data_IF_001368820761
#
_entry.id   IF_001368820761
#
_cell.length_a   1.000
_cell.length_b   1.000
_cell.length_c   1.000
_cell.angle_alpha   90.00
_cell.angle_beta   90.00
_cell.angle_gamma   90.00
#
_symmetry.space_group_name_H-M   'P 1'
#
loop_
_entity.id
_entity.type
_entity.pdbx_description
1 polymer ?
#
# COMPACT_ATOMS: atom_id res chain seq x y z
N UNK A 1 35.32 12.92 -16.02
CA UNK A 1 34.84 11.18 -16.79
C UNK A 1 34.42 10.41 -15.64
N UNK A 2 33.03 10.89 -15.20
CA UNK A 2 32.16 10.63 -14.44
C UNK A 2 31.73 9.29 -14.09
N UNK A 3 32.22 8.52 -13.57
CA UNK A 3 31.80 7.23 -13.25
C UNK A 3 30.64 6.81 -12.90
N UNK A 4 29.72 6.34 -13.05
CA UNK A 4 28.35 5.94 -13.35
C UNK A 4 28.20 4.70 -12.02
N UNK A 5 28.76 5.05 -10.66
CA UNK A 5 28.41 3.96 -9.45
C UNK A 5 26.80 2.83 -10.71
N UNK A 6 27.24 2.11 -11.42
CA UNK A 6 26.05 0.97 -11.18
C UNK A 6 25.53 0.51 -10.12
N UNK A 7 24.51 1.07 -9.07
CA UNK A 7 24.14 0.65 -7.94
C UNK A 7 23.38 -1.03 -8.42
N UNK A 8 23.89 -2.06 -8.56
CA UNK A 8 23.40 -3.12 -8.38
C UNK A 8 21.82 -3.19 -8.19
N UNK A 9 20.76 -3.58 -8.75
CA UNK A 9 19.54 -3.20 -8.80
C UNK A 9 18.99 -4.56 -7.66
N UNK A 10 19.11 -4.76 -6.65
CA UNK A 10 18.40 -5.79 -5.55
C UNK A 10 19.13 -7.17 -6.15
N UNK A 11 19.43 -7.50 -4.80
CA UNK A 11 19.63 -9.30 -5.26
C UNK A 11 18.53 -10.52 -5.73
N UNK A 12 18.93 -11.02 -6.79
CA UNK A 12 17.43 -11.84 -7.32
C UNK A 12 17.07 -12.72 -6.37
N UNK A 13 16.07 -12.22 -6.11
CA UNK A 13 15.18 -13.22 -4.95
C UNK A 13 14.12 -14.26 -5.97
N UNK A 14 14.45 -15.42 -5.82
CA UNK A 14 13.51 -16.68 -6.19
C UNK A 14 12.62 -16.64 -4.96
N UNK A 15 10.96 -15.43 -5.18
CA UNK A 15 10.45 -15.51 -4.64
C UNK A 15 9.42 -16.84 -5.12
N UNK A 16 9.03 -17.31 -4.09
CA UNK A 16 7.40 -18.91 -4.40
C UNK A 16 6.28 -18.07 -4.02
N UNK A 17 5.40 -18.74 -4.27
CA UNK A 17 3.96 -18.51 -4.01
C UNK A 17 3.86 -18.44 -1.72
N UNK A 18 4.51 -19.41 -2.03
CA UNK A 18 4.56 -19.67 -0.83
C UNK A 18 4.97 -18.83 0.25
N UNK A 19 6.46 -18.18 -0.65
CA UNK A 19 7.12 -16.64 0.40
C UNK A 19 6.14 -15.73 0.84
N UNK A 20 5.17 -15.02 0.19
CA UNK A 20 3.80 -14.46 0.43
C UNK A 20 3.14 -15.29 0.74
N UNK A 21 2.96 -15.82 1.14
CA UNK A 21 1.46 -16.45 2.05
C UNK A 21 2.00 -15.84 3.34
N UNK A 22 1.25 -15.11 3.89
CA UNK A 22 0.67 -14.49 5.03
C UNK A 22 1.33 -13.48 4.78
N UNK A 23 1.76 -12.73 4.21
CA UNK A 23 2.05 -11.30 3.44
C UNK A 23 0.85 -10.37 3.92
N UNK A 24 -0.38 -10.57 3.99
CA UNK A 24 -1.52 -9.91 4.18
C UNK A 24 -2.16 -9.77 5.65
N UNK A 25 -1.31 -11.01 6.36
CA UNK A 25 -1.33 -10.61 7.72
C UNK A 25 -0.78 -10.27 8.70
N UNK A 26 0.65 -10.37 7.61
CA UNK A 26 1.76 -9.28 8.42
C UNK A 26 1.64 -7.78 7.85
N UNK A 27 1.13 -7.47 6.99
CA UNK A 27 0.64 -6.03 6.69
C UNK A 27 -0.72 -5.77 7.87
N UNK A 28 -1.33 -6.33 8.08
CA UNK A 28 -2.56 -6.14 9.13
C UNK A 28 -1.77 -5.90 10.49
N UNK A 29 -1.02 -7.34 10.64
CA UNK A 29 -0.10 -6.82 12.01
C UNK A 29 0.30 -5.51 12.00
N UNK A 30 1.16 -4.87 10.76
CA UNK A 30 1.69 -3.72 10.86
C UNK A 30 0.80 -2.95 10.68
N UNK A 31 -0.27 -2.67 10.15
CA UNK A 31 -1.36 -1.55 10.48
C UNK A 31 -1.77 -1.48 11.71
N UNK A 32 -2.40 -2.58 12.74
CA UNK A 32 -2.14 -2.60 14.11
C UNK A 32 -1.55 -1.58 14.79
N UNK A 33 -0.12 -1.53 14.70
CA UNK A 33 0.86 -0.87 15.23
C UNK A 33 0.90 0.43 15.09
N UNK A 34 0.27 0.81 13.89
CA UNK A 34 0.57 2.76 13.45
C UNK A 34 -0.60 2.94 13.43
N UNK A 35 -2.08 2.35 13.58
CA UNK A 35 -3.23 2.37 13.33
C UNK A 35 -3.85 3.74 14.78
N UNK A 36 -3.18 3.25 15.60
CA UNK A 36 -3.37 4.26 16.80
C UNK A 36 -2.70 5.67 17.13
N UNK A 37 -1.71 5.59 15.68
CA UNK A 37 -1.13 7.74 15.59
C UNK A 37 -2.28 8.09 14.98
N UNK A 38 -3.21 7.81 14.29
CA UNK A 38 -4.21 8.06 13.71
C UNK A 38 -5.44 8.39 14.82
N UNK A 39 -5.81 10.02 15.10
CA UNK A 39 -6.84 10.37 16.12
C UNK A 39 -7.62 9.83 15.73
N UNK A 40 -8.31 10.03 14.64
CA UNK A 40 -9.63 9.96 14.03
C UNK A 40 -10.42 8.84 13.89
N UNK A 41 -11.18 7.43 14.15
CA UNK A 41 -11.39 6.55 13.45
C UNK A 41 -11.91 6.60 11.97
N UNK A 42 -12.18 7.40 11.28
CA UNK A 42 -12.33 7.43 10.03
C UNK A 42 -10.93 7.59 9.04
N UNK A 43 -9.55 8.11 9.69
CA UNK A 43 -8.05 7.99 9.00
C UNK A 43 -7.94 6.53 9.77
N UNK A 44 -8.07 5.85 10.51
CA UNK A 44 -7.68 4.78 11.23
C UNK A 44 -8.34 3.72 9.68
N UNK A 45 -9.28 4.02 9.55
CA UNK A 45 -10.26 3.02 8.29
C UNK A 45 -9.53 3.19 7.59
N UNK A 46 -9.17 4.65 6.65
CA UNK A 46 -8.62 4.74 4.99
C UNK A 46 -7.20 4.78 5.03
N UNK A 47 -6.58 4.34 6.27
CA UNK A 47 -5.10 3.94 6.31
C UNK A 47 -4.69 3.05 5.94
N UNK A 48 -5.88 2.02 6.62
CA UNK A 48 -5.45 0.46 6.18
C UNK A 48 -6.01 0.41 4.86
N UNK A 49 -7.46 0.75 3.85
CA UNK A 49 -7.57 0.48 2.42
C UNK A 49 -6.23 1.34 1.38
N UNK A 50 -5.86 2.65 2.29
CA UNK A 50 -4.38 2.85 1.70
C UNK A 50 -3.53 1.41 1.07
N UNK A 51 -2.82 1.17 2.43
CA UNK A 51 -2.18 0.22 2.75
C UNK A 51 -2.63 -1.34 1.33
N UNK A 52 -3.75 -1.67 1.73
CA UNK A 52 -4.26 -2.62 0.59
C UNK A 52 -4.44 -1.97 -1.15
N UNK A 53 -4.27 -0.47 -1.31
CA UNK A 53 -4.47 -0.27 -2.27
C UNK A 53 -2.95 -0.07 -2.97
N UNK A 54 -1.99 -0.56 -2.52
CA UNK A 54 -0.59 -0.47 -2.61
C UNK A 54 -0.20 -1.78 -2.99
N UNK A 55 -1.42 -2.76 -2.67
CA UNK A 55 -1.16 -4.20 -3.28
C UNK A 55 -1.62 -4.27 -5.00
N UNK A 56 -2.92 -2.69 -5.36
CA UNK A 56 -3.45 -3.61 -6.48
C UNK A 56 -2.41 -3.57 -7.49
N UNK A 57 -2.74 -4.44 -8.89
CA UNK A 57 -1.61 -4.00 -9.70
C UNK A 57 -2.44 -3.07 -10.48
N UNK A 58 -2.01 -1.83 -10.65
CA UNK A 58 -2.51 -0.86 -11.29
C UNK A 58 -1.75 0.47 -12.18
N UNK A 59 -1.89 0.89 -12.88
CA UNK A 59 -0.54 1.67 -13.48
C UNK A 59 -0.31 2.92 -12.71
N UNK A 60 -1.46 3.06 -11.54
CA UNK A 60 -1.05 5.05 -10.44
C UNK A 60 -1.11 3.94 -9.59
N UNK A 61 -0.58 4.65 -8.11
CA UNK A 61 -0.53 4.31 -7.12
C UNK A 61 -0.87 5.65 -6.56
N UNK A 62 -1.59 6.67 -6.70
CA UNK A 62 -2.31 7.78 -6.44
C UNK A 62 -3.90 7.08 -5.96
N UNK A 63 -3.88 8.25 -4.38
CA UNK A 63 -5.16 7.56 -3.26
C UNK A 63 -6.24 7.59 -4.73
N UNK A 64 -7.12 8.79 -5.51
CA UNK A 64 -8.00 8.86 -6.12
C UNK A 64 -8.26 7.15 -7.11
N UNK A 65 -7.06 6.65 -7.82
CA UNK A 65 -7.23 5.84 -8.71
C UNK A 65 -7.52 4.28 -8.06
N UNK A 66 -6.85 4.22 -6.36
CA UNK A 66 -6.70 3.48 -5.44
C UNK A 66 -8.26 3.21 -5.03
N UNK A 67 -8.70 4.21 -4.46
CA UNK A 67 -10.21 4.33 -4.19
C UNK A 67 -11.08 4.11 -5.24
N UNK A 68 -10.84 4.78 -6.06
CA UNK A 68 -11.89 4.29 -7.08
C UNK A 68 -11.69 2.39 -7.67
N UNK A 69 -10.79 1.72 -7.34
CA UNK A 69 -10.60 0.23 -7.35
C UNK A 69 -11.34 -0.60 -6.28
N UNK A 70 -10.79 0.13 -5.26
CA UNK A 70 -11.31 -0.48 -4.05
C UNK A 70 -13.00 -0.65 -3.89
N UNK A 71 -13.48 0.39 -4.15
CA UNK A 71 -14.70 1.19 -3.44
C UNK A 71 -15.51 1.86 -4.82
N UNK A 72 -15.13 2.04 -5.58
CA UNK A 72 -16.16 2.28 -6.68
C UNK A 72 -15.61 3.48 -6.99
N UNK A 73 -16.99 4.34 -7.76
CA UNK A 73 -17.28 5.91 -8.18
C UNK A 73 -17.65 6.37 -6.76
N UNK A 74 -16.94 6.23 -5.76
CA UNK A 74 -17.86 6.89 -4.57
C UNK A 74 -17.06 8.05 -4.53
N UNK A 75 -18.00 9.42 -4.78
CA UNK A 75 -16.87 10.25 -4.49
C UNK A 75 -16.71 10.81 -2.92
N UNK A 76 -17.56 10.61 -1.88
CA UNK A 76 -17.19 10.57 -0.94
C UNK A 76 -15.71 10.04 -0.41
N UNK A 77 -15.47 8.70 -0.48
CA UNK A 77 -14.57 7.55 -0.23
C UNK A 77 -13.25 8.39 -0.87
N UNK A 78 -13.43 8.99 -2.01
CA UNK A 78 -11.96 9.78 -2.69
C UNK A 78 -11.43 11.41 -1.45
N UNK A 79 -12.68 12.21 -0.94
CA UNK A 79 -12.15 13.34 0.04
C UNK A 79 -11.67 12.71 1.06
N UNK A 80 -12.23 11.57 1.95
CA UNK A 80 -12.10 11.02 2.99
C UNK A 80 -10.67 10.23 3.10
N UNK A 81 -9.84 10.35 1.87
CA UNK A 81 -8.72 9.49 2.23
C UNK A 81 -7.62 10.95 1.85
N UNK A 82 -8.20 11.70 1.74
CA UNK A 82 -7.51 13.10 1.64
C UNK A 82 -7.21 13.92 3.27
#
# INVERSE_FOLDING_TARGET
>A
MMMMMMIETAPMVDLRPRDVDGLVDELQAYHVIYSPLFQRREQRYWSGEYLRGLFLEMPSKSVKPMVLTLHGADANAICAMQ
#
